data_IF_633167661108
#
_entry.id   IF_633167661108
#
_cell.length_a   1.000
_cell.length_b   1.000
_cell.length_c   1.000
_cell.angle_alpha   90.00
_cell.angle_beta   90.00
_cell.angle_gamma   90.00
#
_symmetry.space_group_name_H-M   'P 1'
#
loop_
_entity.id
_entity.type
_entity.pdbx_description
1 polymer ?
#
# COMPACT_ATOMS: atom_id res chain seq x y z
N UNK A 1 45.48 0.09 8.71
CA UNK A 1 44.12 1.54 9.37
C UNK A 1 43.60 2.16 8.36
N UNK A 2 44.32 2.49 7.30
CA UNK A 2 44.01 3.04 6.59
C UNK A 2 42.59 3.01 5.73
N UNK A 3 42.17 1.93 5.16
CA UNK A 3 41.04 1.43 4.26
C UNK A 3 40.05 1.25 5.35
N UNK A 4 39.86 0.93 6.20
CA UNK A 4 38.42 1.13 7.37
C UNK A 4 38.12 2.42 7.56
N UNK A 5 39.23 3.66 7.94
CA UNK A 5 38.89 5.22 7.38
C UNK A 5 38.01 5.58 6.30
N UNK A 6 39.13 5.22 5.36
CA UNK A 6 38.25 5.36 4.18
C UNK A 6 36.91 4.77 4.14
N UNK A 7 36.32 3.84 4.34
CA UNK A 7 34.64 3.46 4.23
C UNK A 7 33.67 3.90 5.47
N UNK A 8 34.35 4.46 6.31
CA UNK A 8 33.86 5.16 7.17
C UNK A 8 33.28 6.44 6.72
N UNK A 9 34.42 7.32 5.89
CA UNK A 9 34.65 8.62 4.94
C UNK A 9 33.18 8.54 3.77
N UNK A 10 32.97 7.23 2.74
CA UNK A 10 32.11 6.99 2.12
C UNK A 10 31.07 6.89 2.98
N UNK A 11 30.78 5.99 3.64
CA UNK A 11 29.43 5.92 4.57
C UNK A 11 28.52 7.52 5.06
N UNK A 12 29.36 8.38 5.52
CA UNK A 12 28.98 9.32 5.89
C UNK A 12 28.44 10.62 4.77
N UNK A 13 29.74 10.06 3.41
CA UNK A 13 28.99 11.07 2.22
C UNK A 13 27.87 10.52 2.03
N UNK A 14 27.87 9.54 2.01
CA UNK A 14 26.47 8.95 1.25
C UNK A 14 25.36 8.80 2.12
N UNK A 15 25.29 8.90 3.45
CA UNK A 15 24.33 9.60 4.06
C UNK A 15 23.57 10.43 4.10
N UNK A 16 25.13 12.03 3.94
CA UNK A 16 24.70 13.09 3.67
C UNK A 16 24.07 13.42 2.24
N UNK A 17 23.97 12.42 1.27
CA UNK A 17 23.69 12.73 -0.55
C UNK A 17 22.21 12.36 -0.18
N UNK A 18 22.04 11.49 0.56
CA UNK A 18 20.49 10.69 0.59
C UNK A 18 19.77 11.69 1.63
N UNK A 19 20.33 12.01 2.49
CA UNK A 19 19.49 13.25 2.98
C UNK A 19 19.21 14.67 2.64
N UNK A 20 20.01 14.88 1.82
CA UNK A 20 20.06 16.37 0.60
C UNK A 20 19.25 15.87 -0.31
N UNK A 21 18.71 14.58 -1.00
CA UNK A 21 18.14 14.38 -1.75
C UNK A 21 16.48 13.98 -1.63
N UNK A 22 16.31 13.46 -0.21
CA UNK A 22 15.46 13.78 0.87
C UNK A 22 14.84 14.93 1.18
N UNK A 23 15.56 15.66 1.08
CA UNK A 23 14.35 16.92 2.05
C UNK A 23 14.77 17.81 0.57
N UNK A 24 15.37 17.77 -1.19
CA UNK A 24 14.76 18.17 -2.11
C UNK A 24 13.46 17.65 -2.45
N UNK A 25 13.33 16.46 -1.90
CA UNK A 25 12.10 15.53 -2.80
C UNK A 25 10.74 16.06 -2.07
N UNK A 26 11.40 16.08 -1.06
CA UNK A 26 10.41 17.36 0.22
C UNK A 26 9.99 18.24 0.10
N UNK A 27 11.02 19.10 -0.06
CA UNK A 27 10.50 20.73 -0.67
C UNK A 27 10.37 20.67 -1.77
N UNK A 28 10.10 20.10 -2.99
CA UNK A 28 9.44 19.76 -3.94
C UNK A 28 8.02 19.49 -4.32
N UNK A 29 7.73 18.37 -3.11
CA UNK A 29 6.50 18.11 -2.97
C UNK A 29 5.68 18.96 -2.15
N UNK A 30 6.26 20.26 -1.01
CA UNK A 30 5.71 21.07 -0.25
C UNK A 30 5.56 22.47 -1.18
N UNK A 31 6.85 22.39 -2.17
CA UNK A 31 6.17 23.87 -3.20
C UNK A 31 5.42 23.18 -4.05
N UNK A 32 5.29 22.20 -4.73
CA UNK A 32 3.73 21.61 -5.91
C UNK A 32 2.77 21.69 -4.96
N UNK A 33 2.52 21.40 -3.26
CA UNK A 33 1.47 21.93 -2.61
C UNK A 33 0.59 23.41 -2.88
N UNK A 34 2.08 23.91 -2.35
CA UNK A 34 1.58 25.19 -1.69
C UNK A 34 1.27 26.36 -3.61
N UNK A 35 1.78 25.32 -4.46
CA UNK A 35 1.75 26.32 -6.06
C UNK A 35 0.32 25.64 -6.33
N UNK A 36 -0.29 24.68 -5.73
CA UNK A 36 -1.96 24.32 -5.47
C UNK A 36 -2.69 25.28 -4.59
N UNK A 37 -2.38 25.72 -3.32
CA UNK A 37 -3.23 26.77 -2.75
C UNK A 37 -3.02 27.99 -3.17
N UNK A 38 -1.85 28.55 -4.06
CA UNK A 38 -1.69 29.84 -4.35
C UNK A 38 -2.25 30.51 -5.75
N UNK A 39 -2.86 28.94 -6.29
CA UNK A 39 -3.76 29.26 -7.61
C UNK A 39 -5.31 29.20 -7.44
N UNK A 40 -5.69 29.06 -6.27
CA UNK A 40 -7.18 29.58 -5.11
C UNK A 40 -8.00 31.04 -5.49
N UNK A 41 -6.98 31.86 -6.10
CA UNK A 41 -7.30 33.61 -6.24
C UNK A 41 -7.94 34.13 -7.59
N UNK A 42 -7.97 33.20 -8.39
CA UNK A 42 -8.91 33.33 -9.65
C UNK A 42 -10.44 32.70 -9.82
N UNK A 43 -11.27 33.29 -9.03
CA UNK A 43 -12.78 32.71 -9.08
C UNK A 43 -13.35 32.80 -10.02
N UNK A 44 -12.98 31.93 -11.94
CA UNK A 44 -14.22 31.37 -11.83
C UNK A 44 -15.05 30.43 -11.11
N UNK A 45 -16.43 30.08 -11.32
CA UNK A 45 -16.97 28.88 -10.61
C UNK A 45 -16.80 27.50 -11.74
N UNK A 46 -15.88 26.68 -10.78
CA UNK A 46 -15.10 25.99 -11.03
C UNK A 46 -16.74 24.55 -11.13
N UNK A 47 -17.13 23.77 -12.15
CA UNK A 47 -17.53 22.74 -11.69
C UNK A 47 -16.98 22.42 -10.63
N UNK A 48 -18.42 22.48 -9.39
CA UNK A 48 -18.31 21.16 -8.60
C UNK A 48 -17.82 19.92 -8.45
N UNK A 49 -16.39 19.65 -8.03
CA UNK A 49 -15.91 18.08 -8.50
C UNK A 49 -16.92 17.53 -7.98
N UNK A 50 -17.23 16.32 -8.74
CA UNK A 50 -18.38 15.38 -8.66
C UNK A 50 -17.65 14.77 -7.48
N UNK A 51 -17.87 13.95 -6.64
CA UNK A 51 -16.73 13.33 -5.47
C UNK A 51 -16.89 12.19 -6.23
N UNK A 52 -15.66 11.72 -6.71
CA UNK A 52 -15.62 10.03 -7.20
C UNK A 52 -16.21 8.91 -6.37
N UNK A 53 -17.50 8.69 -6.76
CA UNK A 53 -18.02 7.95 -5.94
C UNK A 53 -17.40 6.68 -6.20
N UNK A 54 -16.77 6.24 -5.52
CA UNK A 54 -16.19 4.79 -5.32
C UNK A 54 -16.80 3.59 -4.96
N UNK A 55 -17.29 2.24 -5.31
CA UNK A 55 -17.70 1.35 -5.02
C UNK A 55 -17.73 0.97 -3.72
N UNK A 56 -18.22 0.42 -2.94
CA UNK A 56 -17.92 -0.14 -1.74
C UNK A 56 -16.95 -1.21 -1.81
N UNK A 57 -15.75 -1.85 -1.14
CA UNK A 57 -14.97 -2.44 -1.13
C UNK A 57 -15.86 -3.62 -0.98
N UNK A 58 -15.43 -4.76 -1.30
CA UNK A 58 -16.08 -6.38 -1.61
C UNK A 58 -15.04 -7.04 -0.10
N UNK A 59 -16.44 -7.80 0.62
CA UNK A 59 -15.85 -8.15 1.95
C UNK A 59 -14.58 -9.56 1.53
N UNK A 60 -14.03 -9.55 2.34
CA UNK A 60 -13.13 -10.57 2.09
C UNK A 60 -12.61 -11.39 3.31
N UNK A 61 -12.82 -12.68 2.75
CA UNK A 61 -12.79 -13.85 3.96
C UNK A 61 -11.54 -14.81 3.88
N UNK A 62 -10.70 -14.56 3.08
CA UNK A 62 -9.17 -14.81 2.81
C UNK A 62 -8.96 -15.90 1.84
N UNK A 63 -9.74 -16.02 1.20
CA UNK A 63 -9.87 -16.43 -0.84
C UNK A 63 -8.66 -16.25 -1.11
N UNK A 64 -7.20 -17.22 -1.17
CA UNK A 64 -6.38 -17.00 -2.29
C UNK A 64 -6.53 -16.53 -3.40
N UNK A 65 -5.13 -16.34 -4.04
CA UNK A 65 -5.00 -16.01 -5.42
C UNK A 65 -5.70 -14.54 -6.06
N UNK A 66 -6.38 -14.41 -7.05
CA UNK A 66 -6.85 -13.35 -7.36
C UNK A 66 -7.97 -12.16 -6.67
N UNK A 67 -8.88 -12.86 -5.40
CA UNK A 67 -9.30 -12.34 -4.57
C UNK A 67 -8.71 -11.46 -3.92
N UNK A 68 -7.26 -11.81 -3.44
CA UNK A 68 -6.62 -11.10 -2.26
C UNK A 68 -6.23 -9.88 -2.70
N UNK A 69 -5.62 -10.04 -4.19
CA UNK A 69 -4.96 -8.91 -5.02
C UNK A 69 -6.12 -7.64 -5.77
N UNK A 70 -7.48 -8.07 -5.86
CA UNK A 70 -8.51 -6.99 -5.43
C UNK A 70 -9.04 -6.53 -4.17
N UNK A 71 -8.80 -7.27 -3.53
CA UNK A 71 -8.92 -6.99 -2.29
C UNK A 71 -8.08 -5.64 -1.76
N UNK A 72 -6.70 -5.58 -2.16
CA UNK A 72 -5.86 -4.65 -1.75
C UNK A 72 -6.20 -3.59 -2.31
N UNK A 73 -6.43 -4.13 -3.64
CA UNK A 73 -6.48 -2.86 -4.95
C UNK A 73 -7.70 -1.79 -4.56
N UNK A 74 -8.76 -2.79 -3.82
CA UNK A 74 -9.88 -1.70 -3.55
C UNK A 74 -9.46 -0.92 -2.22
N UNK A 75 -8.44 -1.25 -1.86
CA UNK A 75 -8.90 -0.56 -0.21
C UNK A 75 -7.22 0.49 -0.59
N UNK A 76 -6.26 0.21 -1.39
CA UNK A 76 -5.57 0.92 -1.68
C UNK A 76 -6.34 2.72 -2.53
N UNK A 77 -6.97 1.62 -3.71
CA UNK A 77 -7.82 2.78 -4.25
C UNK A 77 -8.99 4.06 -3.86
N UNK A 78 -9.28 3.07 -2.95
CA UNK A 78 -10.20 4.00 -1.73
C UNK A 78 -9.68 4.85 -0.72
N UNK A 79 -8.44 4.89 -0.32
CA UNK A 79 -7.34 5.49 0.48
C UNK A 79 -6.95 6.78 -0.41
N UNK A 80 -6.26 6.46 -2.03
CA UNK A 80 -5.69 7.17 -2.80
C UNK A 80 -7.16 8.24 -3.10
N UNK A 81 -8.10 7.69 -3.26
CA UNK A 81 -9.44 8.95 -3.78
C UNK A 81 -10.00 9.67 -2.52
N UNK A 82 -10.00 9.35 -1.87
CA UNK A 82 -10.34 9.79 -0.43
C UNK A 82 -9.88 9.99 0.71
N UNK A 83 -8.27 11.22 0.49
CA UNK A 83 -7.67 11.05 1.26
C UNK A 83 -8.01 11.85 2.61
N UNK A 84 -9.02 12.36 3.18
CA UNK A 84 -9.35 13.17 3.94
C UNK A 84 -10.03 12.71 4.46
N UNK A 85 -10.61 11.68 4.12
CA UNK A 85 -11.63 10.52 5.05
C UNK A 85 -10.32 9.48 5.34
N UNK A 86 -8.94 9.09 4.84
CA UNK A 86 -7.69 8.36 5.18
C UNK A 86 -6.28 9.23 5.76
N UNK A 87 -6.62 9.73 6.43
CA UNK A 87 -5.24 10.79 6.35
C UNK A 87 -4.55 10.04 7.59
N UNK A 88 -4.88 9.05 7.90
CA UNK A 88 -3.36 8.39 8.84
C UNK A 88 -3.80 6.73 8.45
N UNK A 89 -2.43 5.84 8.69
CA UNK A 89 -2.37 5.18 8.30
C UNK A 89 -3.25 4.07 9.62
N UNK A 90 -3.96 4.08 10.25
CA UNK A 90 -4.70 4.13 11.46
C UNK A 90 -6.20 3.86 10.77
N UNK A 91 -6.33 4.95 10.23
CA UNK A 91 -7.82 5.44 9.21
C UNK A 91 -7.52 4.23 8.17
N UNK A 92 -6.56 4.09 7.35
CA UNK A 92 -6.76 2.81 6.17
C UNK A 92 -6.43 1.41 6.95
N UNK A 93 -5.77 1.34 8.07
CA UNK A 93 -6.35 -0.03 8.63
C UNK A 93 -7.61 -0.50 9.10
N UNK A 94 -7.98 0.64 9.31
CA UNK A 94 -9.44 0.07 10.35
C UNK A 94 -10.40 0.07 9.41
N UNK A 95 -10.32 0.91 7.74
CA UNK A 95 -11.02 1.09 6.51
C UNK A 95 -10.47 -0.69 6.11
N UNK A 96 -9.70 -1.56 6.28
CA UNK A 96 -9.26 -2.79 5.81
C UNK A 96 -10.15 -3.80 6.42
N UNK A 97 -9.68 -3.74 7.88
CA UNK A 97 -10.22 -4.27 8.99
C UNK A 97 -11.82 -4.83 8.66
N UNK A 98 -12.11 -3.34 8.54
CA UNK A 98 -14.13 -3.30 8.72
C UNK A 98 -14.46 -4.16 7.49
N UNK A 99 -13.92 -4.66 6.20
CA UNK A 99 -14.38 -5.73 5.05
C UNK A 99 -13.66 -7.03 5.18
N UNK A 100 -12.85 -7.29 6.28
CA UNK A 100 -12.65 -8.79 6.40
C UNK A 100 -13.65 -9.33 7.38
N UNK A 101 -13.61 -11.07 7.03
CA UNK A 101 -14.66 -11.57 7.47
C UNK A 101 -14.02 -12.91 7.89
N UNK A 102 -14.99 -13.95 8.55
CA UNK A 102 -14.66 -15.37 8.87
C UNK A 102 -12.97 -15.10 9.57
N UNK A 103 -12.73 -16.12 9.06
CA UNK A 103 -10.95 -16.52 9.54
C UNK A 103 -9.86 -15.30 9.41
N UNK A 104 -10.26 -14.08 8.59
CA UNK A 104 -9.28 -13.16 8.21
C UNK A 104 -10.35 -11.99 9.32
N UNK A 105 -11.12 -11.83 9.67
CA UNK A 105 -11.38 -11.22 10.84
C UNK A 105 -10.83 -11.50 12.23
N UNK A 106 -10.43 -13.16 12.65
CA UNK A 106 -9.65 -13.22 13.97
C UNK A 106 -8.29 -13.10 12.96
N UNK A 107 -8.13 -13.06 12.17
CA UNK A 107 -6.34 -12.58 11.60
C UNK A 107 -5.97 -11.59 12.17
N UNK A 108 -7.36 -10.29 11.90
CA UNK A 108 -6.65 -9.45 12.23
C UNK A 108 -7.29 -8.43 13.27
N UNK A 109 -7.32 -9.40 14.21
CA UNK A 109 -7.60 -8.87 15.70
C UNK A 109 -6.73 -8.36 16.48
N UNK A 110 -5.19 -8.56 16.15
CA UNK A 110 -3.83 -7.94 16.92
C UNK A 110 -3.93 -6.02 16.55
N UNK A 111 -4.23 -6.05 15.67
CA UNK A 111 -4.43 -4.93 14.29
C UNK A 111 -5.49 -4.12 15.35
N UNK A 112 -6.73 -4.85 15.11
CA UNK A 112 -8.27 -3.94 16.40
C UNK A 112 -7.68 -3.61 17.13
N UNK A 113 -6.73 -4.30 18.22
CA UNK A 113 -6.02 -3.89 19.64
C UNK A 113 -5.65 -2.81 19.76
N UNK A 114 -4.31 -3.07 18.89
CA UNK A 114 -3.19 -1.81 18.77
C UNK A 114 -4.56 -0.38 18.54
N UNK A 115 -5.35 -0.25 17.62
CA UNK A 115 -6.15 0.61 17.32
C UNK A 115 -6.88 1.02 18.37
N UNK A 116 -7.71 0.31 19.02
CA UNK A 116 -8.65 0.52 20.18
C UNK A 116 -7.63 1.25 21.18
N UNK A 117 -6.45 0.41 21.87
CA UNK A 117 -5.22 1.11 22.39
C UNK A 117 -4.68 2.15 21.61
N UNK A 118 -5.07 3.10 21.20
CA UNK A 118 -4.17 3.97 20.58
C UNK A 118 -2.93 3.89 20.26
N UNK A 119 -2.41 2.65 19.82
CA UNK A 119 -1.25 2.17 19.04
C UNK A 119 -0.47 2.56 18.16
N UNK A 120 0.81 2.83 17.43
CA UNK A 120 0.78 2.99 16.48
C UNK A 120 1.10 2.29 15.54
N UNK A 121 0.45 2.03 14.40
CA UNK A 121 -0.03 1.41 13.32
C UNK A 121 0.97 1.50 12.37
N UNK A 122 1.47 0.76 11.36
CA UNK A 122 1.86 1.29 10.19
C UNK A 122 0.87 0.54 9.31
N UNK A 123 0.00 1.61 7.87
CA UNK A 123 -0.36 0.72 6.92
C UNK A 123 0.78 -0.16 6.29
N UNK A 124 1.75 -0.04 5.56
CA UNK A 124 2.95 -0.72 5.18
C UNK A 124 3.29 -2.29 5.75
N UNK A 125 3.39 -1.82 6.90
CA UNK A 125 3.48 -2.94 7.69
C UNK A 125 2.83 -4.28 7.90
N UNK A 126 1.28 -3.51 8.20
CA UNK A 126 0.10 -4.29 7.76
C UNK A 126 -0.20 -5.24 6.15
N UNK A 127 0.15 -4.21 5.21
CA UNK A 127 -0.52 -4.94 3.94
C UNK A 127 0.98 -6.05 3.92
N UNK A 128 2.25 -5.96 4.34
CA UNK A 128 3.24 -6.71 4.06
C UNK A 128 2.82 -8.20 5.21
N UNK A 129 2.55 -8.01 5.70
CA UNK A 129 1.77 -9.30 6.80
C UNK A 129 0.22 -9.89 6.49
N UNK A 130 -0.32 -8.73 5.59
CA UNK A 130 -1.32 -9.48 5.10
C UNK A 130 -1.26 -10.37 3.61
N UNK A 131 -0.06 -9.65 3.14
CA UNK A 131 0.69 -10.58 1.96
C UNK A 131 1.16 -11.71 2.10
N UNK A 132 1.55 -12.08 2.94
CA UNK A 132 2.61 -12.81 3.70
C UNK A 132 1.55 -14.29 4.58
N UNK A 133 0.41 -13.63 4.67
CA UNK A 133 -0.23 -14.66 5.12
C UNK A 133 -1.61 -15.05 4.29
N UNK A 134 -1.51 -14.81 3.10
CA UNK A 134 -2.89 -14.58 2.27
C UNK A 134 -2.53 -15.06 0.60
N UNK A 135 -1.18 -14.28 0.47
CA UNK A 135 -0.67 -14.64 -0.87
C UNK A 135 -0.40 -15.95 -1.28
N UNK A 136 -0.44 -16.17 -2.72
CA UNK A 136 -0.10 -17.21 -2.63
C UNK A 136 1.41 -17.74 -3.20
N UNK A 137 2.71 -17.06 -2.22
CA UNK A 137 3.62 -17.11 -3.07
C UNK A 137 4.34 -18.38 -3.96
N UNK A 138 3.57 -19.60 -4.08
CA UNK A 138 4.47 -20.19 -5.34
C UNK A 138 2.88 -20.25 -6.28
N UNK A 139 2.09 -19.03 -6.62
CA UNK A 139 1.57 -18.86 -7.54
C UNK A 139 2.28 -18.86 -9.41
N UNK A 140 3.11 -18.34 -9.31
CA UNK A 140 4.21 -18.54 -10.58
C UNK A 140 4.42 -19.95 -10.87
N UNK A 141 5.02 -20.67 -9.70
CA UNK A 141 5.21 -22.20 -9.93
C UNK A 141 4.16 -23.17 -9.95
N UNK A 142 2.94 -22.62 -9.77
CA UNK A 142 1.60 -23.40 -9.71
C UNK A 142 1.24 -23.13 -11.19
N UNK A 143 1.52 -21.72 -12.21
CA UNK A 143 0.82 -21.52 -13.14
C UNK A 143 2.06 -22.09 -14.37
N UNK A 144 2.89 -21.84 -13.85
CA UNK A 144 4.25 -22.78 -15.12
C UNK A 144 3.81 -24.67 -14.58
N UNK A 145 3.74 -25.16 -13.71
CA UNK A 145 3.02 -26.65 -13.34
C UNK A 145 1.97 -26.87 -14.35
N UNK A 146 0.68 -25.36 -14.21
CA UNK A 146 -0.55 -25.78 -14.73
C UNK A 146 -0.42 -26.05 -16.52
N UNK A 147 0.66 -25.11 -16.86
CA UNK A 147 0.92 -24.59 -18.45
C UNK A 147 1.97 -25.94 -18.62
N UNK A 148 2.78 -26.59 -17.65
CA UNK A 148 3.41 -27.77 -18.51
C UNK A 148 2.27 -28.61 -18.64
N UNK A 149 1.59 -29.05 -17.56
CA UNK A 149 0.45 -29.86 -17.58
C UNK A 149 -0.66 -30.23 -19.13
N UNK A 150 -0.70 -28.90 -18.95
CA UNK A 150 -1.58 -28.74 -20.11
C UNK A 150 -1.02 -28.91 -21.75
N UNK A 151 0.51 -28.53 -22.12
CA UNK A 151 1.21 -28.95 -23.08
C UNK A 151 1.83 -30.36 -22.69
N UNK A 152 1.70 -31.12 -22.11
CA UNK A 152 1.78 -32.46 -22.13
C UNK A 152 0.53 -33.18 -22.70
N UNK A 153 -0.40 -32.89 -22.23
CA UNK A 153 -2.15 -33.18 -21.84
C UNK A 153 -2.34 -33.24 -23.25
N UNK A 154 -1.77 -32.02 -24.51
CA UNK A 154 -1.70 -32.08 -26.05
C UNK A 154 -1.01 -32.80 -26.80
N UNK A 155 -0.62 -33.56 -26.33
CA UNK A 155 0.94 -34.28 -27.56
C UNK A 155 0.23 -35.62 -27.98
N UNK A 156 -1.03 -36.13 -27.64
CA UNK A 156 -2.10 -37.40 -27.76
C UNK A 156 -2.89 -37.20 -28.51
N UNK A 157 -2.59 -36.77 -29.78
CA UNK A 157 -4.07 -36.75 -30.87
C UNK A 157 -3.03 -36.75 -32.09
#
# INVERSE_FOLDING_TARGET
MDALNAGLAELMRMMGKERAQQLTTEDNFQQNQARLDTTTGQQNPAPASNPMVLAKPKPFNGTRGAAVEVFVGQIGLHAITNPKCFPTNTSKVVFAVLFMKDYTATWSQPYLDKVLNREPVVFNDFLNNFRSSFFDHNCRHRAEVAFWNLCQAGTGL
#
